data_IF_545619580452
#
_entry.id   IF_545619580452
#
_cell.length_a   1.000
_cell.length_b   1.000
_cell.length_c   1.000
_cell.angle_alpha   90.00
_cell.angle_beta   90.00
_cell.angle_gamma   90.00
#
_symmetry.space_group_name_H-M   'P 1'
#
loop_
_entity.id
_entity.type
_entity.pdbx_description
1 polymer ?
#
# COMPACT_ATOMS: atom_id res chain seq x y z
N UNK A 1 -8.49 -42.48 6.36
CA UNK A 1 -9.33 -41.21 5.40
C UNK A 1 -8.59 -40.34 6.22
N UNK A 2 -7.35 -39.56 5.20
CA UNK A 2 -6.71 -38.58 5.83
C UNK A 2 -7.75 -37.37 4.94
N UNK A 3 -7.95 -36.54 5.59
CA UNK A 3 -8.89 -35.37 5.62
C UNK A 3 -7.78 -34.46 5.03
N UNK A 4 -8.06 -33.72 3.55
CA UNK A 4 -7.10 -32.71 2.90
C UNK A 4 -8.06 -31.53 3.33
N UNK A 5 -7.49 -30.89 4.53
CA UNK A 5 -7.79 -29.12 4.62
C UNK A 5 -8.20 -28.46 3.41
N UNK A 6 -9.11 -28.30 2.40
CA UNK A 6 -9.26 -27.69 1.27
C UNK A 6 -8.95 -26.03 1.89
N UNK A 7 -7.48 -25.83 1.76
CA UNK A 7 -7.18 -24.40 2.19
C UNK A 7 -8.10 -24.11 1.08
N UNK A 8 -8.88 -22.99 1.69
CA UNK A 8 -9.52 -22.24 0.53
C UNK A 8 -8.40 -20.91 -0.03
N UNK A 9 -8.58 -21.16 -1.58
CA UNK A 9 -7.74 -19.95 -1.93
C UNK A 9 -8.27 -18.75 -1.96
N UNK A 10 -7.19 -17.65 -1.20
CA UNK A 10 -7.19 -16.75 -1.85
C UNK A 10 -7.79 -15.18 -1.55
N UNK A 11 -8.78 -15.56 0.08
CA UNK A 11 -9.16 -14.22 0.83
C UNK A 11 -9.38 -14.00 2.13
N UNK A 12 -8.16 -14.45 2.28
CA UNK A 12 -7.89 -14.39 4.06
C UNK A 12 -7.67 -12.71 4.48
N UNK A 13 -8.68 -12.12 5.26
CA UNK A 13 -8.26 -11.09 5.67
C UNK A 13 -6.98 -10.29 6.56
N UNK A 14 -6.52 -11.87 6.92
CA UNK A 14 -5.10 -11.39 7.33
C UNK A 14 -4.11 -10.70 6.45
N UNK A 15 -4.39 -11.66 5.47
CA UNK A 15 -3.62 -11.57 3.81
C UNK A 15 -3.58 -10.77 3.54
N UNK A 16 -4.91 -9.32 3.61
CA UNK A 16 -5.07 -8.44 3.43
C UNK A 16 -4.38 -7.09 4.15
N UNK A 17 -4.91 -7.49 5.39
CA UNK A 17 -4.21 -6.41 6.40
C UNK A 17 -2.98 -6.68 6.45
N UNK A 18 -1.84 -8.00 6.28
CA UNK A 18 -0.41 -7.54 6.15
C UNK A 18 0.19 -7.56 4.83
N UNK A 19 -0.88 -7.24 3.74
CA UNK A 19 -0.39 -6.75 2.40
C UNK A 19 -0.31 -4.89 2.53
N UNK A 20 -1.34 -4.49 3.12
CA UNK A 20 -1.36 -3.29 3.36
C UNK A 20 -0.24 -2.55 4.40
N UNK A 21 0.11 -3.36 5.66
CA UNK A 21 1.01 -3.00 6.39
C UNK A 21 2.41 -3.20 5.77
N UNK A 22 2.57 -4.15 5.17
CA UNK A 22 4.02 -4.42 4.14
C UNK A 22 3.93 -3.28 3.31
N UNK A 23 3.42 -2.85 3.20
CA UNK A 23 3.13 -1.34 1.61
C UNK A 23 3.57 -0.05 2.29
N UNK A 24 2.97 -0.41 3.85
CA UNK A 24 3.87 0.96 4.78
C UNK A 24 4.65 0.75 5.00
N UNK A 25 5.53 -0.40 5.78
CA UNK A 25 6.43 -0.61 6.15
C UNK A 25 7.78 -0.56 5.32
N UNK A 26 7.85 -0.67 3.60
CA UNK A 26 8.51 -0.35 2.66
C UNK A 26 8.87 1.07 2.62
N UNK A 27 7.92 1.60 2.88
CA UNK A 27 7.89 3.11 2.80
C UNK A 27 9.07 3.62 3.73
N UNK A 28 9.48 2.82 4.78
CA UNK A 28 10.65 3.51 5.83
C UNK A 28 11.88 3.42 5.40
N UNK A 29 12.20 3.07 4.48
CA UNK A 29 13.13 2.63 2.99
C UNK A 29 13.57 4.25 2.32
N UNK A 30 12.11 4.39 1.76
CA UNK A 30 11.94 5.56 0.62
C UNK A 30 13.03 6.68 0.98
N UNK A 31 13.32 7.09 -0.03
CA UNK A 31 13.53 8.76 -0.19
C UNK A 31 13.33 9.72 0.02
N UNK A 32 13.97 10.70 0.42
CA UNK A 32 13.17 12.31 0.77
C UNK A 32 11.77 12.65 -0.46
N UNK A 33 12.42 12.42 -1.69
CA UNK A 33 11.63 12.67 -2.78
C UNK A 33 10.36 11.86 -2.68
N UNK A 34 10.40 11.01 -2.92
CA UNK A 34 9.17 9.80 -2.98
C UNK A 34 8.18 10.51 -1.79
N UNK A 35 8.66 10.49 -0.38
CA UNK A 35 8.08 10.70 0.71
C UNK A 35 7.38 12.08 0.15
N UNK A 36 7.50 13.44 -0.60
CA UNK A 36 7.27 14.09 -0.91
C UNK A 36 6.48 14.08 -1.54
N UNK A 37 6.27 13.29 -2.65
CA UNK A 37 5.47 12.92 -3.51
C UNK A 37 4.34 12.16 -2.78
N UNK A 38 4.67 10.93 -1.94
CA UNK A 38 3.19 10.32 -1.31
C UNK A 38 2.42 11.35 -0.70
N UNK A 39 3.30 12.08 -0.44
CA UNK A 39 2.21 13.31 0.62
C UNK A 39 1.18 14.14 0.13
N UNK A 40 2.27 14.55 -1.05
CA UNK A 40 1.01 15.39 -2.13
C UNK A 40 0.18 14.65 -2.96
N UNK A 41 0.33 13.41 -3.02
CA UNK A 41 -1.23 12.36 -3.41
C UNK A 41 -2.24 12.41 -2.59
N UNK A 42 -1.33 12.29 -1.01
CA UNK A 42 -2.68 12.11 0.17
C UNK A 42 -3.11 13.45 0.03
N UNK A 43 -2.38 14.13 0.62
CA UNK A 43 -3.18 15.73 0.61
C UNK A 43 -4.02 16.10 -1.13
N UNK A 44 -3.88 15.56 -1.74
CA UNK A 44 -4.47 15.99 -3.59
C UNK A 44 -5.78 14.79 -3.16
N UNK A 45 -5.91 13.90 -2.57
CA UNK A 45 -7.23 13.11 -2.01
C UNK A 45 -8.13 13.59 -1.26
N UNK A 46 -8.23 15.67 -0.76
CA UNK A 46 -9.11 16.40 -0.38
C UNK A 46 -9.53 15.59 0.92
N UNK A 47 -9.16 14.28 1.41
CA UNK A 47 -9.57 13.67 2.65
C UNK A 47 -8.96 14.05 4.23
N UNK A 48 -9.33 14.30 5.11
CA UNK A 48 -8.01 14.34 6.39
C UNK A 48 -7.09 13.30 6.91
N UNK A 49 -6.20 13.76 6.83
CA UNK A 49 -5.13 12.68 7.14
C UNK A 49 -5.82 11.46 8.17
N UNK A 50 -6.38 11.97 9.42
CA UNK A 50 -6.73 11.06 10.54
C UNK A 50 -8.65 10.33 9.91
N UNK A 51 -8.56 10.50 8.81
CA UNK A 51 -9.79 9.80 7.97
C UNK A 51 -9.57 8.77 6.77
N UNK A 52 -8.08 8.85 6.85
CA UNK A 52 -8.03 8.05 5.23
C UNK A 52 -7.96 6.60 5.66
N UNK A 53 -8.50 5.99 4.96
CA UNK A 53 -8.58 4.64 4.95
C UNK A 53 -7.25 3.60 4.60
N UNK A 54 -7.30 2.42 5.06
CA UNK A 54 -5.92 2.07 4.64
C UNK A 54 -6.21 1.71 3.24
N UNK A 55 -7.18 1.62 2.43
CA UNK A 55 -6.89 1.49 0.56
C UNK A 55 -6.61 2.93 0.48
N UNK A 56 -7.04 3.71 0.71
CA UNK A 56 -6.50 5.01 0.14
C UNK A 56 -5.04 5.60 0.44
N UNK A 57 -4.41 5.19 1.46
CA UNK A 57 -3.10 4.97 1.23
C UNK A 57 -2.10 4.18 0.57
N UNK A 58 -2.93 2.82 0.66
CA UNK A 58 -1.95 1.57 -0.50
C UNK A 58 -2.03 2.25 -2.09
N UNK A 59 -3.34 2.81 -2.40
CA UNK A 59 -2.86 3.31 -3.94
C UNK A 59 -1.69 4.64 -3.66
N UNK A 60 -2.21 5.45 -3.14
CA UNK A 60 -1.11 6.44 -2.75
C UNK A 60 0.18 5.73 -2.96
N UNK A 61 0.38 5.16 -2.32
CA UNK A 61 1.89 4.49 -2.19
C UNK A 61 2.04 3.89 -3.59
N UNK A 62 1.20 3.06 -4.07
CA UNK A 62 1.57 1.91 -5.42
C UNK A 62 1.55 3.54 -6.38
N UNK A 63 0.91 3.96 -6.35
CA UNK A 63 1.07 5.32 -7.54
C UNK A 63 2.08 5.99 -7.21
N UNK A 64 3.04 6.29 -6.35
CA UNK A 64 4.13 6.92 -5.58
C UNK A 64 5.41 5.96 -6.45
N UNK A 65 5.65 4.89 -6.30
CA UNK A 65 6.50 3.71 -6.74
C UNK A 65 6.38 3.46 -8.41
N UNK A 66 5.03 3.83 -9.04
CA UNK A 66 5.58 3.56 -10.43
C UNK A 66 5.50 4.83 -10.65
N UNK A 67 5.48 6.24 -10.41
CA UNK A 67 6.22 7.71 -10.97
C UNK A 67 7.69 7.34 -10.84
N UNK A 68 7.92 7.10 -9.76
CA UNK A 68 9.44 6.43 -9.26
C UNK A 68 9.83 6.21 -11.05
N UNK A 69 9.53 4.75 -10.61
CA UNK A 69 10.03 3.84 -12.26
C UNK A 69 9.73 4.48 -13.73
N UNK A 70 8.66 5.32 -13.37
CA UNK A 70 8.17 5.97 -14.70
C UNK A 70 9.78 7.38 -15.04
N UNK A 71 10.09 8.19 -13.68
CA UNK A 71 11.58 9.04 -13.90
C UNK A 71 12.55 8.38 -13.95
N UNK A 72 12.79 7.32 -13.94
CA UNK A 72 14.10 7.06 -13.94
C UNK A 72 14.61 5.94 -15.47
N UNK A 73 13.74 5.80 -16.05
CA UNK A 73 13.72 4.83 -17.73
C UNK A 73 13.55 6.42 -18.88
#
# INVERSE_FOLDING_TARGET
>A
MKQHTSATPGNSPARHIATYFGAIADTLDWEYTDWQALSARLQASGTPIGQLTLHQVHVAITGTVRSAHKAGA
#
